data_IF_394867613874
#
_entry.id   IF_394867613874
#
_cell.length_a   1.000
_cell.length_b   1.000
_cell.length_c   1.000
_cell.angle_alpha   90.00
_cell.angle_beta   90.00
_cell.angle_gamma   90.00
#
_symmetry.space_group_name_H-M   'P 1'
#
loop_
_entity.id
_entity.type
_entity.pdbx_description
1 polymer ?
2 non-polymer ?
3 water ?
#
# COMPACT_ATOMS: atom_id res chain seq x y z
N UNK A 1 29.47 -9.93 0.99
CA UNK A 1 30.70 -10.78 0.83
C UNK A 1 31.59 -10.31 -0.31
N UNK A 2 32.75 -10.92 -0.39
CA UNK A 2 33.69 -10.69 -1.47
C UNK A 2 33.05 -11.20 -2.72
N UNK A 3 33.20 -10.39 -3.76
CA UNK A 3 32.78 -10.71 -5.10
C UNK A 3 31.27 -10.84 -5.24
N UNK A 4 30.53 -10.33 -4.26
CA UNK A 4 29.08 -10.39 -4.34
C UNK A 4 28.58 -9.03 -3.98
N UNK A 5 27.78 -8.49 -4.88
CA UNK A 5 27.33 -7.12 -4.75
C UNK A 5 26.30 -7.00 -3.64
N UNK A 6 26.19 -5.77 -3.16
CA UNK A 6 25.23 -5.37 -2.13
C UNK A 6 24.15 -4.50 -2.75
N UNK A 7 22.90 -4.88 -2.52
CA UNK A 7 21.71 -4.15 -2.96
C UNK A 7 20.75 -4.05 -1.77
N UNK A 8 20.85 -2.95 -1.00
CA UNK A 8 19.90 -2.71 0.06
C UNK A 8 18.48 -2.49 -0.45
N UNK A 9 17.53 -2.86 0.38
CA UNK A 9 16.12 -2.51 0.17
C UNK A 9 15.68 -1.67 1.37
N UNK A 10 15.04 -0.55 1.05
CA UNK A 10 14.58 0.41 2.05
C UNK A 10 13.07 0.48 1.94
N UNK A 11 12.41 -0.02 2.97
CA UNK A 11 10.96 -0.03 3.03
C UNK A 11 10.44 1.16 3.85
N UNK A 12 9.13 1.41 3.80
CA UNK A 12 8.57 2.55 4.56
C UNK A 12 8.55 2.29 6.08
N UNK A 13 8.33 1.04 6.49
CA UNK A 13 8.11 0.73 7.91
C UNK A 13 8.34 -0.76 8.14
N UNK A 14 9.44 -1.08 8.81
CA UNK A 14 9.81 -2.49 9.04
C UNK A 14 8.90 -3.27 9.98
N UNK A 15 8.05 -2.56 10.73
CA UNK A 15 7.10 -3.18 11.68
C UNK A 15 5.76 -3.58 11.07
N UNK A 16 5.54 -3.23 9.81
CA UNK A 16 4.28 -3.48 9.11
C UNK A 16 4.33 -4.84 8.41
N UNK A 17 3.27 -5.64 8.55
CA UNK A 17 3.22 -6.94 7.87
C UNK A 17 3.38 -6.80 6.37
N UNK A 18 2.76 -5.77 5.79
CA UNK A 18 2.90 -5.58 4.37
C UNK A 18 4.37 -5.47 3.94
N UNK A 19 5.11 -4.60 4.63
CA UNK A 19 6.54 -4.42 4.31
C UNK A 19 7.37 -5.64 4.62
N UNK A 20 6.94 -6.40 5.61
CA UNK A 20 7.61 -7.68 5.90
C UNK A 20 7.46 -8.69 4.75
N UNK A 21 6.36 -8.61 4.03
CA UNK A 21 6.17 -9.45 2.83
C UNK A 21 7.16 -9.02 1.75
N UNK A 22 7.22 -7.69 1.50
CA UNK A 22 8.22 -7.11 0.58
C UNK A 22 9.64 -7.57 0.93
N UNK A 23 9.98 -7.49 2.22
CA UNK A 23 11.32 -7.90 2.67
C UNK A 23 11.58 -9.40 2.51
N UNK A 24 10.55 -10.22 2.76
CA UNK A 24 10.65 -11.62 2.47
C UNK A 24 10.97 -11.91 0.97
N UNK A 25 10.32 -11.18 0.06
CA UNK A 25 10.61 -11.31 -1.35
C UNK A 25 12.05 -10.93 -1.71
N UNK A 26 12.48 -9.77 -1.19
CA UNK A 26 13.81 -9.26 -1.41
C UNK A 26 14.85 -10.24 -0.87
N UNK A 27 14.56 -10.80 0.30
CA UNK A 27 15.47 -11.77 0.97
C UNK A 27 15.65 -13.01 0.09
N UNK A 28 14.52 -13.54 -0.39
CA UNK A 28 14.56 -14.77 -1.19
C UNK A 28 15.38 -14.49 -2.48
N UNK A 29 15.13 -13.33 -3.08
CA UNK A 29 15.88 -12.95 -4.28
C UNK A 29 17.38 -12.87 -4.00
N UNK A 30 17.76 -12.28 -2.87
CA UNK A 30 19.16 -12.22 -2.48
C UNK A 30 19.78 -13.62 -2.44
N UNK A 31 19.06 -14.54 -1.84
CA UNK A 31 19.55 -15.93 -1.70
C UNK A 31 19.60 -16.60 -3.08
N UNK A 32 18.56 -16.41 -3.88
CA UNK A 32 18.48 -17.11 -5.17
C UNK A 32 19.57 -16.63 -6.11
N UNK A 33 19.85 -15.33 -6.06
CA UNK A 33 20.65 -14.67 -7.08
C UNK A 33 22.10 -14.40 -6.64
N UNK A 34 22.37 -14.64 -5.37
CA UNK A 34 23.69 -14.37 -4.80
C UNK A 34 24.02 -12.89 -4.66
N UNK A 35 23.12 -12.20 -3.98
CA UNK A 35 23.26 -10.78 -3.68
C UNK A 35 23.06 -10.58 -2.17
N UNK A 36 23.89 -9.77 -1.56
CA UNK A 36 23.69 -9.39 -0.15
C UNK A 36 22.59 -8.30 -0.16
N UNK A 37 21.52 -8.52 0.60
CA UNK A 37 20.38 -7.60 0.67
C UNK A 37 20.12 -7.14 2.11
N UNK A 38 20.80 -6.07 2.53
CA UNK A 38 20.44 -5.46 3.79
C UNK A 38 19.00 -4.98 3.77
N UNK A 39 18.32 -5.21 4.87
CA UNK A 39 16.90 -4.90 5.00
C UNK A 39 16.76 -3.68 5.90
N UNK A 40 16.47 -2.57 5.25
CA UNK A 40 16.54 -1.23 5.83
C UNK A 40 15.19 -0.56 5.89
N UNK A 41 15.07 0.41 6.81
CA UNK A 41 13.84 1.16 6.92
C UNK A 41 13.60 1.69 8.33
N UNK A 42 12.80 2.77 8.40
CA UNK A 42 12.36 3.34 9.64
C UNK A 42 11.25 2.44 10.20
N UNK A 43 10.75 2.84 11.36
CA UNK A 43 9.74 2.01 12.10
C UNK A 43 8.39 2.73 12.07
N UNK A 44 8.24 3.67 11.13
CA UNK A 44 6.96 4.33 10.92
C UNK A 44 6.97 4.90 9.52
N UNK A 45 5.85 4.77 8.81
CA UNK A 45 5.71 5.40 7.47
C UNK A 45 5.79 6.93 7.54
N UNK A 46 5.44 7.48 8.69
CA UNK A 46 5.41 8.92 8.90
C UNK A 46 6.79 9.48 9.20
N UNK A 47 7.78 8.60 9.43
CA UNK A 47 9.15 9.04 9.70
C UNK A 47 9.85 9.23 8.36
N UNK A 48 9.57 10.38 7.75
CA UNK A 48 10.11 10.65 6.44
C UNK A 48 11.60 10.97 6.54
N UNK A 49 11.96 11.77 7.54
CA UNK A 49 13.36 12.11 7.80
C UNK A 49 14.17 10.83 8.01
N UNK A 50 13.55 9.88 8.73
CA UNK A 50 14.18 8.62 9.04
C UNK A 50 14.54 7.90 7.77
N UNK A 51 13.60 7.86 6.84
CA UNK A 51 13.88 7.21 5.56
C UNK A 51 14.97 7.95 4.76
N UNK A 52 14.90 9.27 4.75
CA UNK A 52 15.90 10.06 4.03
C UNK A 52 17.31 9.79 4.57
N UNK A 53 17.43 9.80 5.90
CA UNK A 53 18.69 9.49 6.57
C UNK A 53 19.23 8.12 6.20
N UNK A 54 18.34 7.14 6.21
CA UNK A 54 18.71 5.76 5.84
C UNK A 54 19.19 5.69 4.38
N UNK A 55 18.46 6.35 3.47
CA UNK A 55 18.89 6.43 2.09
C UNK A 55 20.27 7.05 1.95
N UNK A 56 20.48 8.19 2.61
CA UNK A 56 21.80 8.89 2.56
C UNK A 56 22.92 7.97 3.02
N UNK A 57 22.66 7.22 4.10
CA UNK A 57 23.68 6.36 4.70
C UNK A 57 23.96 5.16 3.79
N UNK A 58 22.90 4.61 3.21
CA UNK A 58 23.06 3.48 2.29
C UNK A 58 23.87 3.91 1.04
N UNK A 59 23.57 5.10 0.53
CA UNK A 59 24.30 5.67 -0.60
C UNK A 59 25.80 5.81 -0.27
N UNK A 60 26.08 6.29 0.94
CA UNK A 60 27.44 6.53 1.36
C UNK A 60 28.29 5.25 1.39
N UNK A 61 27.61 4.13 1.57
CA UNK A 61 28.25 2.80 1.56
C UNK A 61 28.58 2.20 0.20
N UNK A 62 28.27 2.94 -0.86
CA UNK A 62 28.65 2.55 -2.23
C UNK A 62 28.12 1.16 -2.66
N UNK A 63 26.81 0.93 -2.46
CA UNK A 63 26.28 -0.36 -2.91
C UNK A 63 26.13 -0.39 -4.43
N UNK A 64 25.84 -1.55 -5.00
CA UNK A 64 25.67 -1.65 -6.47
C UNK A 64 24.38 -1.03 -6.99
N UNK A 65 23.37 -1.08 -6.13
CA UNK A 65 22.08 -0.50 -6.45
C UNK A 65 21.27 -0.41 -5.14
N UNK A 66 20.17 0.31 -5.19
CA UNK A 66 19.26 0.41 -4.07
C UNK A 66 17.83 0.26 -4.56
N UNK A 67 17.04 -0.51 -3.80
CA UNK A 67 15.60 -0.59 -4.00
C UNK A 67 14.94 0.18 -2.87
N UNK A 68 14.02 1.07 -3.22
CA UNK A 68 13.33 1.87 -2.21
C UNK A 68 11.83 2.01 -2.50
N UNK A 69 11.05 1.99 -1.42
CA UNK A 69 9.62 2.40 -1.43
C UNK A 69 9.54 3.79 -0.82
N UNK A 70 9.56 4.85 -1.66
CA UNK A 70 9.56 6.19 -1.10
C UNK A 70 8.35 6.46 -0.23
N UNK A 71 8.59 6.94 0.99
CA UNK A 71 7.51 7.06 1.95
C UNK A 71 6.59 8.26 1.72
N UNK A 72 7.12 9.34 1.14
CA UNK A 72 6.35 10.56 0.91
C UNK A 72 6.82 11.04 -0.48
N UNK A 73 5.88 11.42 -1.33
CA UNK A 73 6.13 11.71 -2.74
C UNK A 73 7.06 12.92 -2.97
N UNK A 74 6.70 14.06 -2.40
CA UNK A 74 7.49 15.27 -2.62
C UNK A 74 8.83 15.19 -1.90
N UNK A 75 8.80 14.80 -0.62
CA UNK A 75 10.03 14.86 0.22
C UNK A 75 11.17 13.92 -0.24
N UNK A 76 10.81 12.84 -0.92
CA UNK A 76 11.80 11.88 -1.39
C UNK A 76 12.35 12.22 -2.78
N UNK A 77 11.77 13.20 -3.47
CA UNK A 77 12.22 13.55 -4.83
C UNK A 77 13.68 13.90 -4.91
N UNK A 78 14.05 14.96 -4.19
CA UNK A 78 15.43 15.42 -4.16
C UNK A 78 16.38 14.35 -3.58
N UNK A 79 15.97 13.65 -2.47
CA UNK A 79 16.88 12.63 -1.98
C UNK A 79 17.16 11.54 -3.02
N UNK A 80 16.14 11.14 -3.77
CA UNK A 80 16.36 10.17 -4.82
C UNK A 80 17.23 10.74 -5.94
N UNK A 81 17.01 12.00 -6.32
CA UNK A 81 17.86 12.63 -7.36
C UNK A 81 19.33 12.58 -6.91
N UNK A 82 19.56 12.90 -5.63
CA UNK A 82 20.91 12.94 -5.09
C UNK A 82 21.55 11.56 -5.08
N UNK A 83 20.81 10.58 -4.55
CA UNK A 83 21.27 9.20 -4.53
C UNK A 83 21.65 8.67 -5.92
N UNK A 84 20.83 9.03 -6.90
CA UNK A 84 20.98 8.55 -8.26
C UNK A 84 22.26 9.03 -8.93
N UNK A 85 22.85 10.11 -8.42
CA UNK A 85 24.14 10.63 -8.93
C UNK A 85 25.29 9.67 -8.73
N UNK A 86 25.15 8.76 -7.78
CA UNK A 86 26.18 7.74 -7.56
C UNK A 86 25.76 6.26 -7.52
N UNK A 87 24.46 5.99 -7.33
CA UNK A 87 23.93 4.63 -7.21
C UNK A 87 22.62 4.51 -8.02
N UNK A 88 22.46 3.46 -8.85
CA UNK A 88 21.14 3.29 -9.49
C UNK A 88 20.06 2.93 -8.49
N UNK A 89 18.90 3.56 -8.68
CA UNK A 89 17.77 3.46 -7.74
C UNK A 89 16.61 2.84 -8.46
N UNK A 90 16.09 1.77 -7.88
CA UNK A 90 14.91 1.08 -8.36
C UNK A 90 13.79 1.38 -7.36
N UNK A 91 12.66 1.88 -7.85
CA UNK A 91 11.52 2.19 -6.98
C UNK A 91 10.48 1.09 -6.93
N UNK A 92 9.84 0.99 -5.77
CA UNK A 92 8.67 0.11 -5.62
C UNK A 92 7.54 0.83 -4.89
N UNK A 93 6.31 0.36 -5.16
CA UNK A 93 5.11 0.64 -4.33
C UNK A 93 4.47 2.02 -4.40
N UNK A 94 5.27 3.08 -4.39
CA UNK A 94 4.76 4.40 -4.07
C UNK A 94 5.71 5.41 -4.68
N UNK A 95 5.18 6.37 -5.44
CA UNK A 95 6.03 7.25 -6.24
C UNK A 95 6.75 8.33 -5.47
N UNK A 96 7.72 8.92 -6.16
CA UNK A 96 8.42 10.09 -5.64
C UNK A 96 8.59 11.10 -6.76
N UNK A 97 8.79 12.33 -6.34
CA UNK A 97 9.01 13.45 -7.30
C UNK A 97 10.43 13.46 -7.91
N UNK A 98 10.75 12.39 -8.64
CA UNK A 98 12.04 12.19 -9.28
C UNK A 98 11.83 11.33 -10.51
N UNK A 99 12.55 11.70 -11.56
CA UNK A 99 12.59 10.90 -12.81
C UNK A 99 13.86 10.05 -12.87
N UNK A 100 14.56 9.95 -11.74
CA UNK A 100 15.89 9.34 -11.74
C UNK A 100 15.88 7.84 -11.61
N UNK A 101 14.70 7.29 -11.29
CA UNK A 101 14.59 5.83 -11.11
C UNK A 101 14.89 5.07 -12.41
N UNK A 102 15.59 3.96 -12.29
CA UNK A 102 15.91 3.08 -13.42
C UNK A 102 14.78 2.14 -13.78
N UNK A 103 13.97 1.85 -12.78
CA UNK A 103 12.76 1.03 -12.97
C UNK A 103 11.85 1.28 -11.81
N UNK A 104 10.59 0.94 -11.99
CA UNK A 104 9.59 1.11 -10.96
C UNK A 104 8.57 -0.03 -11.01
N UNK A 105 8.40 -0.71 -9.88
CA UNK A 105 7.49 -1.86 -9.78
C UNK A 105 6.41 -1.51 -8.77
N UNK A 106 5.16 -1.53 -9.19
CA UNK A 106 4.07 -0.99 -8.39
C UNK A 106 2.70 -1.46 -8.84
N UNK A 107 1.76 -1.48 -7.88
CA UNK A 107 0.35 -1.47 -8.24
C UNK A 107 0.04 -0.19 -9.05
N UNK A 108 -0.93 -0.27 -9.96
CA UNK A 108 -1.57 0.90 -10.55
C UNK A 108 -2.53 1.40 -9.47
N UNK A 109 -2.05 2.36 -8.69
CA UNK A 109 -2.77 2.80 -7.51
C UNK A 109 -4.05 3.60 -7.79
N UNK A 110 -4.08 4.29 -8.91
CA UNK A 110 -5.29 5.00 -9.28
C UNK A 110 -6.38 3.97 -9.62
N UNK A 111 -6.02 2.95 -10.41
CA UNK A 111 -6.94 1.88 -10.72
C UNK A 111 -7.37 1.14 -9.45
N UNK A 112 -6.45 1.00 -8.51
CA UNK A 112 -6.76 0.34 -7.24
C UNK A 112 -7.85 1.10 -6.48
N UNK A 113 -7.80 2.44 -6.51
CA UNK A 113 -8.88 3.25 -5.94
C UNK A 113 -10.21 3.08 -6.69
N UNK A 114 -10.14 3.03 -8.02
CA UNK A 114 -11.34 2.79 -8.82
C UNK A 114 -11.99 1.45 -8.51
N UNK A 115 -11.15 0.42 -8.42
CA UNK A 115 -11.59 -0.95 -8.05
C UNK A 115 -12.28 -0.97 -6.68
N UNK A 116 -11.74 -0.19 -5.76
CA UNK A 116 -12.29 -0.11 -4.42
C UNK A 116 -13.65 0.58 -4.44
N UNK A 117 -13.75 1.64 -5.27
CA UNK A 117 -15.05 2.34 -5.43
C UNK A 117 -16.13 1.40 -5.97
N UNK A 118 -15.76 0.64 -6.99
CA UNK A 118 -16.69 -0.33 -7.58
C UNK A 118 -17.11 -1.34 -6.51
N UNK A 119 -16.16 -1.78 -5.68
CA UNK A 119 -16.42 -2.84 -4.66
C UNK A 119 -17.32 -2.28 -3.59
N UNK A 120 -17.11 -1.01 -3.24
CA UNK A 120 -17.90 -0.39 -2.18
C UNK A 120 -19.36 -0.19 -2.63
N UNK A 121 -19.51 0.23 -3.87
CA UNK A 121 -20.85 0.41 -4.44
C UNK A 121 -21.58 -0.91 -4.47
N UNK A 122 -20.88 -1.97 -4.89
CA UNK A 122 -21.49 -3.30 -4.98
C UNK A 122 -21.92 -3.76 -3.58
N UNK A 123 -21.07 -3.50 -2.60
CA UNK A 123 -21.36 -3.93 -1.23
C UNK A 123 -22.56 -3.20 -0.65
N UNK A 124 -22.62 -1.90 -0.91
CA UNK A 124 -23.76 -1.09 -0.46
C UNK A 124 -25.05 -1.60 -1.16
N UNK A 125 -24.97 -1.88 -2.44
CA UNK A 125 -26.11 -2.41 -3.19
C UNK A 125 -26.60 -3.74 -2.62
N UNK A 126 -25.68 -4.65 -2.30
CA UNK A 126 -26.11 -5.91 -1.70
C UNK A 126 -26.81 -5.68 -0.37
N UNK A 127 -26.30 -4.75 0.43
CA UNK A 127 -26.87 -4.49 1.76
C UNK A 127 -28.24 -3.80 1.68
N UNK A 128 -28.37 -2.84 0.76
CA UNK A 128 -29.54 -1.95 0.76
C UNK A 128 -30.45 -2.04 -0.47
N UNK A 129 -29.95 -2.71 -1.51
CA UNK A 129 -30.64 -2.81 -2.78
C UNK A 129 -30.31 -1.76 -3.81
N UNK A 130 -29.56 -0.74 -3.39
CA UNK A 130 -29.20 0.36 -4.27
C UNK A 130 -27.86 0.95 -3.92
N UNK A 131 -27.30 1.64 -4.89
CA UNK A 131 -26.01 2.32 -4.76
C UNK A 131 -26.20 3.77 -4.28
N UNK A 132 -26.79 3.93 -3.09
CA UNK A 132 -27.01 5.26 -2.51
C UNK A 132 -26.53 5.30 -1.08
N UNK A 133 -26.09 6.47 -0.66
CA UNK A 133 -25.76 6.66 0.72
C UNK A 133 -24.48 7.43 0.92
N UNK A 134 -24.24 7.72 2.19
CA UNK A 134 -23.07 8.47 2.62
C UNK A 134 -21.88 7.58 2.83
N UNK A 135 -20.75 7.97 2.26
CA UNK A 135 -19.53 7.20 2.38
C UNK A 135 -18.38 8.08 2.82
N UNK A 136 -17.32 7.44 3.30
CA UNK A 136 -16.13 8.11 3.79
C UNK A 136 -14.87 7.42 3.26
N UNK A 137 -13.78 8.18 3.18
CA UNK A 137 -12.49 7.66 2.90
C UNK A 137 -11.56 8.03 4.06
N UNK A 138 -10.76 7.05 4.46
CA UNK A 138 -9.78 7.23 5.51
C UNK A 138 -8.41 6.74 4.99
N UNK A 139 -7.46 7.65 5.06
CA UNK A 139 -6.10 7.54 4.53
C UNK A 139 -5.08 7.57 5.67
N UNK A 140 -4.13 6.64 5.61
CA UNK A 140 -3.16 6.39 6.70
C UNK A 140 -2.42 7.63 7.17
N UNK A 141 -1.94 8.40 6.18
CA UNK A 141 -1.10 9.57 6.42
C UNK A 141 -1.09 10.40 5.11
N UNK A 142 -0.89 11.73 5.21
CA UNK A 142 -0.87 12.53 3.97
C UNK A 142 0.44 12.46 3.17
N UNK A 143 0.36 12.76 1.88
CA UNK A 143 1.58 12.97 1.12
C UNK A 143 2.24 11.73 0.52
N UNK A 144 1.61 10.58 0.64
CA UNK A 144 2.17 9.33 0.07
C UNK A 144 1.75 9.17 -1.37
N UNK A 145 2.64 8.79 -2.23
CA UNK A 145 2.29 8.62 -3.64
C UNK A 145 1.18 7.59 -3.84
N UNK A 146 1.37 6.40 -3.26
CA UNK A 146 0.41 5.30 -3.44
C UNK A 146 -0.98 5.73 -2.92
N UNK A 147 -1.01 6.28 -1.71
CA UNK A 147 -2.29 6.58 -1.05
C UNK A 147 -3.06 7.74 -1.71
N UNK A 148 -2.30 8.77 -2.13
CA UNK A 148 -2.95 9.90 -2.82
C UNK A 148 -3.58 9.45 -4.15
N UNK A 149 -2.90 8.54 -4.84
CA UNK A 149 -3.47 7.99 -6.07
C UNK A 149 -4.73 7.14 -5.82
N UNK A 150 -4.71 6.32 -4.77
CA UNK A 150 -5.91 5.52 -4.40
C UNK A 150 -7.06 6.46 -4.09
N UNK A 151 -6.77 7.52 -3.36
CA UNK A 151 -7.80 8.49 -3.01
C UNK A 151 -8.40 9.12 -4.28
N UNK A 152 -7.55 9.54 -5.19
CA UNK A 152 -7.99 10.14 -6.46
C UNK A 152 -8.84 9.14 -7.26
N UNK A 153 -8.34 7.92 -7.39
CA UNK A 153 -9.02 6.94 -8.21
C UNK A 153 -10.40 6.67 -7.64
N UNK A 154 -10.48 6.53 -6.30
CA UNK A 154 -11.75 6.32 -5.62
C UNK A 154 -12.72 7.48 -5.80
N UNK A 155 -12.26 8.69 -5.48
CA UNK A 155 -13.11 9.86 -5.55
C UNK A 155 -13.65 10.09 -6.97
N UNK A 156 -12.79 9.96 -7.98
CA UNK A 156 -13.16 10.14 -9.35
C UNK A 156 -14.23 9.13 -9.80
N UNK A 157 -14.05 7.88 -9.42
CA UNK A 157 -14.99 6.83 -9.82
C UNK A 157 -16.33 7.08 -9.13
N UNK A 158 -16.28 7.43 -7.85
CA UNK A 158 -17.52 7.74 -7.14
C UNK A 158 -18.28 8.86 -7.82
N UNK A 159 -17.54 9.87 -8.17
CA UNK A 159 -18.17 11.06 -8.76
C UNK A 159 -18.87 10.80 -10.08
N UNK A 160 -18.26 10.00 -10.95
CA UNK A 160 -18.84 9.82 -12.30
C UNK A 160 -19.78 8.60 -12.37
N UNK A 161 -19.41 7.54 -11.70
CA UNK A 161 -20.12 6.30 -11.87
C UNK A 161 -21.20 6.09 -10.81
N UNK A 162 -21.02 6.69 -9.64
CA UNK A 162 -21.91 6.40 -8.48
C UNK A 162 -22.49 7.68 -7.90
N UNK A 163 -23.27 8.40 -8.72
CA UNK A 163 -23.75 9.69 -8.21
C UNK A 163 -24.66 9.64 -6.97
N UNK A 164 -25.19 8.44 -6.64
CA UNK A 164 -26.03 8.25 -5.46
C UNK A 164 -25.22 8.13 -4.16
N UNK A 165 -23.90 7.93 -4.30
CA UNK A 165 -22.97 7.93 -3.16
C UNK A 165 -22.49 9.35 -2.91
N UNK A 166 -22.53 9.75 -1.63
CA UNK A 166 -22.08 11.09 -1.28
C UNK A 166 -20.86 10.92 -0.35
N UNK A 167 -19.73 11.51 -0.72
CA UNK A 167 -18.55 11.53 0.12
C UNK A 167 -18.70 12.61 1.17
N UNK A 168 -18.91 12.18 2.41
CA UNK A 168 -19.17 13.08 3.52
C UNK A 168 -17.97 13.30 4.45
N UNK A 169 -16.93 12.49 4.30
CA UNK A 169 -15.69 12.71 5.06
C UNK A 169 -14.52 12.14 4.29
N UNK A 170 -13.39 12.83 4.42
CA UNK A 170 -12.15 12.47 3.73
C UNK A 170 -11.07 12.74 4.74
N UNK A 171 -10.68 11.70 5.50
CA UNK A 171 -9.90 11.89 6.73
C UNK A 171 -8.53 11.23 6.59
N UNK A 172 -7.57 11.80 7.32
CA UNK A 172 -6.22 11.26 7.40
C UNK A 172 -5.89 10.95 8.82
N UNK A 173 -5.19 9.85 8.98
CA UNK A 173 -4.72 9.42 10.28
C UNK A 173 -3.24 9.86 10.41
N UNK A 174 -2.56 9.31 11.42
CA UNK A 174 -1.16 9.58 11.76
C UNK A 174 -0.32 8.29 11.64
N UNK A 175 -0.72 7.42 10.74
CA UNK A 175 -0.02 6.19 10.54
C UNK A 175 -0.30 5.06 11.50
N UNK A 176 -1.18 5.26 12.47
CA UNK A 176 -1.51 4.19 13.44
C UNK A 176 -2.93 3.64 13.28
N UNK A 177 -3.02 2.31 13.30
CA UNK A 177 -4.30 1.62 13.20
C UNK A 177 -5.27 2.13 14.25
N UNK A 178 -4.76 2.39 15.46
CA UNK A 178 -5.66 2.82 16.53
C UNK A 178 -6.30 4.18 16.23
N UNK A 179 -5.57 5.03 15.53
CA UNK A 179 -6.13 6.29 15.09
C UNK A 179 -7.25 6.10 14.04
N UNK A 180 -7.03 5.17 13.11
CA UNK A 180 -8.09 4.70 12.20
C UNK A 180 -9.37 4.26 12.92
N UNK A 181 -9.14 3.44 13.93
CA UNK A 181 -10.22 2.99 14.77
C UNK A 181 -11.03 4.16 15.39
N UNK A 182 -10.32 5.08 16.02
CA UNK A 182 -10.92 6.24 16.64
C UNK A 182 -11.61 7.17 15.63
N UNK A 183 -10.98 7.39 14.49
CA UNK A 183 -11.61 8.21 13.43
C UNK A 183 -12.92 7.55 13.00
N UNK A 184 -12.90 6.22 12.79
CA UNK A 184 -14.10 5.54 12.32
C UNK A 184 -15.24 5.66 13.33
N UNK A 185 -14.90 5.45 14.61
CA UNK A 185 -15.90 5.51 15.69
C UNK A 185 -16.47 6.95 15.79
N UNK A 186 -15.57 7.94 15.65
CA UNK A 186 -15.96 9.36 15.73
C UNK A 186 -16.90 9.72 14.58
N UNK A 187 -16.52 9.28 13.40
CA UNK A 187 -17.25 9.59 12.17
C UNK A 187 -18.66 9.07 12.21
N UNK A 188 -18.81 7.83 12.64
CA UNK A 188 -20.12 7.22 12.59
C UNK A 188 -21.03 7.71 13.70
N UNK A 189 -20.47 7.93 14.87
CA UNK A 189 -21.33 8.33 15.98
C UNK A 189 -21.93 9.70 15.62
N UNK A 190 -21.13 10.52 14.95
CA UNK A 190 -21.52 11.86 14.50
C UNK A 190 -22.44 11.90 13.27
N UNK A 191 -22.10 11.10 12.25
CA UNK A 191 -22.98 10.96 11.09
C UNK A 191 -23.48 9.53 10.97
N UNK A 192 -24.60 9.23 11.65
CA UNK A 192 -25.12 7.87 11.59
C UNK A 192 -25.66 7.42 10.20
N UNK A 193 -25.72 8.34 9.24
CA UNK A 193 -26.07 7.99 7.85
C UNK A 193 -24.95 7.27 7.07
N UNK A 194 -23.74 7.20 7.63
CA UNK A 194 -22.63 6.60 6.89
C UNK A 194 -22.93 5.10 6.65
N UNK A 195 -22.85 4.67 5.39
CA UNK A 195 -23.08 3.25 5.04
C UNK A 195 -21.87 2.53 4.46
N UNK A 196 -20.83 3.31 4.18
CA UNK A 196 -19.67 2.80 3.49
C UNK A 196 -18.38 3.53 3.80
N UNK A 197 -17.26 2.81 3.76
CA UNK A 197 -15.96 3.33 4.06
C UNK A 197 -14.91 2.70 3.18
N UNK A 198 -14.02 3.54 2.64
CA UNK A 198 -12.78 3.07 1.97
C UNK A 198 -11.60 3.36 2.88
N UNK A 199 -10.93 2.30 3.32
CA UNK A 199 -9.72 2.27 4.19
C UNK A 199 -8.55 1.86 3.31
N UNK A 200 -7.75 2.83 2.90
CA UNK A 200 -6.97 2.64 1.67
C UNK A 200 -5.58 1.98 1.79
N UNK A 201 -5.27 1.43 2.96
CA UNK A 201 -4.09 0.58 3.08
C UNK A 201 -4.30 -0.43 4.22
N UNK A 202 -3.29 -1.27 4.45
CA UNK A 202 -3.43 -2.32 5.46
C UNK A 202 -3.76 -1.73 6.85
N UNK A 203 -3.05 -0.68 7.22
CA UNK A 203 -3.11 -0.12 8.55
C UNK A 203 -4.50 0.45 8.83
N UNK A 204 -5.04 1.17 7.85
CA UNK A 204 -6.39 1.65 8.00
C UNK A 204 -7.44 0.54 7.95
N UNK A 205 -7.22 -0.46 7.12
CA UNK A 205 -8.11 -1.63 7.14
C UNK A 205 -8.15 -2.33 8.51
N UNK A 206 -7.00 -2.46 9.13
CA UNK A 206 -6.94 -3.05 10.50
C UNK A 206 -7.79 -2.24 11.46
N UNK A 207 -7.52 -0.95 11.54
CA UNK A 207 -8.22 -0.08 12.48
C UNK A 207 -9.70 0.12 12.23
N UNK A 208 -10.05 0.37 10.96
CA UNK A 208 -11.46 0.54 10.60
C UNK A 208 -12.24 -0.77 10.76
N UNK A 209 -11.65 -1.87 10.30
CA UNK A 209 -12.27 -3.16 10.47
C UNK A 209 -12.52 -3.44 11.94
N UNK A 210 -11.53 -3.14 12.77
CA UNK A 210 -11.62 -3.36 14.23
C UNK A 210 -12.80 -2.57 14.78
N UNK A 211 -12.96 -1.33 14.38
CA UNK A 211 -14.08 -0.50 14.84
C UNK A 211 -15.46 -1.10 14.47
N UNK A 212 -15.56 -1.57 13.22
CA UNK A 212 -16.79 -2.19 12.78
C UNK A 212 -17.07 -3.53 13.50
N UNK A 213 -16.03 -4.37 13.65
CA UNK A 213 -16.15 -5.67 14.36
C UNK A 213 -16.59 -5.45 15.82
N UNK A 214 -15.89 -4.56 16.52
CA UNK A 214 -16.10 -4.38 17.96
C UNK A 214 -17.46 -3.82 18.28
N UNK A 215 -18.01 -3.05 17.36
CA UNK A 215 -19.29 -2.42 17.56
C UNK A 215 -20.43 -3.13 16.88
N UNK A 216 -20.11 -4.28 16.27
CA UNK A 216 -21.15 -5.12 15.64
C UNK A 216 -21.89 -4.42 14.54
N UNK A 217 -21.13 -3.70 13.73
CA UNK A 217 -21.74 -2.84 12.70
C UNK A 217 -21.69 -3.42 11.30
N UNK A 218 -21.24 -4.66 11.14
CA UNK A 218 -21.04 -5.28 9.81
C UNK A 218 -22.29 -5.25 8.89
N UNK A 219 -23.47 -5.32 9.49
CA UNK A 219 -24.72 -5.31 8.71
C UNK A 219 -25.25 -3.89 8.44
N UNK A 220 -24.53 -2.90 8.90
CA UNK A 220 -24.91 -1.48 8.71
C UNK A 220 -23.85 -0.64 7.94
N UNK A 221 -22.59 -1.05 7.99
CA UNK A 221 -21.51 -0.28 7.37
C UNK A 221 -20.59 -1.21 6.62
N UNK A 222 -20.44 -0.94 5.33
CA UNK A 222 -19.62 -1.75 4.46
C UNK A 222 -18.25 -1.15 4.31
N UNK A 223 -17.22 -1.95 4.56
CA UNK A 223 -15.83 -1.48 4.49
C UNK A 223 -15.09 -2.13 3.36
N UNK A 224 -14.47 -1.33 2.49
CA UNK A 224 -13.49 -1.81 1.55
C UNK A 224 -12.11 -1.38 2.02
N UNK A 225 -11.21 -2.35 2.18
CA UNK A 225 -9.85 -2.05 2.58
C UNK A 225 -8.85 -2.45 1.51
N UNK A 226 -7.58 -2.41 1.91
CA UNK A 226 -6.46 -2.80 1.08
C UNK A 226 -5.62 -3.81 1.86
N UNK A 227 -4.96 -4.70 1.11
CA UNK A 227 -3.92 -5.58 1.59
C UNK A 227 -4.51 -6.72 2.43
N UNK A 228 -3.63 -7.44 3.10
CA UNK A 228 -4.05 -8.62 3.82
C UNK A 228 -3.12 -8.88 4.96
N UNK A 229 -3.70 -9.41 6.03
CA UNK A 229 -2.97 -9.99 7.17
C UNK A 229 -3.99 -10.88 7.90
N UNK A 230 -3.55 -11.56 8.97
CA UNK A 230 -4.44 -12.46 9.75
C UNK A 230 -5.68 -11.70 10.22
N UNK A 231 -5.48 -10.51 10.76
CA UNK A 231 -6.58 -9.76 11.31
C UNK A 231 -7.59 -9.36 10.24
N UNK A 232 -7.10 -8.74 9.15
CA UNK A 232 -8.02 -8.27 8.11
C UNK A 232 -8.69 -9.42 7.37
N UNK A 233 -7.97 -10.54 7.20
CA UNK A 233 -8.59 -11.72 6.59
C UNK A 233 -9.66 -12.29 7.51
N UNK A 234 -9.44 -12.22 8.82
CA UNK A 234 -10.47 -12.59 9.80
C UNK A 234 -11.73 -11.74 9.67
N UNK A 235 -11.51 -10.43 9.45
CA UNK A 235 -12.63 -9.49 9.28
C UNK A 235 -13.37 -9.74 7.96
N UNK A 236 -12.64 -10.14 6.93
CA UNK A 236 -13.29 -10.49 5.66
C UNK A 236 -14.24 -11.69 5.82
N UNK A 237 -13.80 -12.66 6.59
CA UNK A 237 -14.61 -13.85 6.82
C UNK A 237 -15.77 -13.56 7.76
N UNK A 238 -15.52 -12.72 8.76
CA UNK A 238 -16.53 -12.43 9.78
C UNK A 238 -17.59 -11.48 9.24
N UNK A 239 -17.24 -10.74 8.17
CA UNK A 239 -18.12 -9.77 7.56
C UNK A 239 -17.85 -8.33 7.99
N UNK A 240 -16.92 -8.14 8.91
CA UNK A 240 -16.56 -6.75 9.31
C UNK A 240 -15.91 -5.94 8.21
N UNK A 241 -15.26 -6.62 7.29
CA UNK A 241 -14.74 -6.03 6.06
C UNK A 241 -15.45 -6.70 4.89
N UNK A 242 -15.89 -5.93 3.89
CA UNK A 242 -16.61 -6.43 2.73
C UNK A 242 -15.69 -6.85 1.59
N UNK A 243 -14.53 -6.21 1.52
CA UNK A 243 -13.58 -6.48 0.46
C UNK A 243 -12.25 -5.91 0.79
N UNK A 244 -11.19 -6.53 0.24
CA UNK A 244 -9.83 -6.04 0.34
C UNK A 244 -9.20 -6.02 -1.01
N UNK A 245 -8.66 -4.85 -1.42
CA UNK A 245 -7.85 -4.80 -2.65
C UNK A 245 -6.44 -5.25 -2.32
N UNK A 246 -6.04 -6.36 -2.93
CA UNK A 246 -4.78 -7.02 -2.60
C UNK A 246 -3.76 -6.81 -3.73
N UNK A 247 -2.55 -6.46 -3.31
CA UNK A 247 -1.43 -6.17 -4.18
C UNK A 247 -0.48 -7.36 -4.22
N UNK A 248 0.69 -7.20 -4.83
CA UNK A 248 1.74 -8.24 -4.84
C UNK A 248 3.04 -7.72 -4.25
N UNK A 249 3.06 -7.47 -2.93
CA UNK A 249 4.26 -6.99 -2.31
C UNK A 249 5.45 -7.95 -2.39
N UNK A 250 5.21 -9.26 -2.31
CA UNK A 250 6.30 -10.24 -2.44
C UNK A 250 7.06 -10.04 -3.75
N UNK A 251 6.31 -9.90 -4.85
CA UNK A 251 6.93 -9.68 -6.15
C UNK A 251 7.67 -8.34 -6.22
N UNK A 252 7.07 -7.29 -5.65
CA UNK A 252 7.78 -5.99 -5.59
C UNK A 252 9.18 -6.16 -4.97
N UNK A 253 9.28 -6.91 -3.88
CA UNK A 253 10.56 -7.18 -3.22
C UNK A 253 11.49 -8.05 -4.07
N UNK A 254 10.94 -9.15 -4.57
CA UNK A 254 11.71 -10.12 -5.33
C UNK A 254 12.22 -9.53 -6.64
N UNK A 255 11.28 -9.10 -7.46
CA UNK A 255 11.58 -8.59 -8.76
C UNK A 255 12.24 -7.22 -8.63
N UNK A 256 12.04 -6.52 -7.52
CA UNK A 256 12.83 -5.31 -7.24
C UNK A 256 14.32 -5.58 -7.17
N UNK A 257 14.69 -6.52 -6.32
CA UNK A 257 16.08 -6.95 -6.23
C UNK A 257 16.61 -7.52 -7.54
N UNK A 258 15.83 -8.39 -8.17
CA UNK A 258 16.25 -8.97 -9.46
C UNK A 258 16.52 -7.87 -10.52
N UNK A 259 15.62 -6.89 -10.59
CA UNK A 259 15.79 -5.75 -11.51
C UNK A 259 16.99 -4.89 -11.16
N UNK A 260 17.17 -4.62 -9.88
CA UNK A 260 18.31 -3.83 -9.44
C UNK A 260 19.64 -4.54 -9.80
N UNK A 261 19.71 -5.86 -9.59
CA UNK A 261 20.88 -6.59 -10.01
C UNK A 261 21.16 -6.42 -11.52
N UNK A 262 20.12 -6.56 -12.32
CA UNK A 262 20.31 -6.44 -13.75
C UNK A 262 20.81 -5.04 -14.13
N UNK A 263 20.23 -4.02 -13.51
CA UNK A 263 20.68 -2.64 -13.75
C UNK A 263 22.17 -2.45 -13.35
N UNK A 264 22.56 -3.02 -12.21
CA UNK A 264 23.95 -2.97 -11.72
C UNK A 264 24.94 -3.61 -12.68
N UNK A 265 24.48 -4.55 -13.50
CA UNK A 265 25.31 -5.18 -14.56
C UNK A 265 25.22 -4.48 -15.91
N UNK A 266 24.53 -3.35 -15.96
CA UNK A 266 24.41 -2.55 -17.18
C UNK A 266 23.37 -3.07 -18.13
N UNK A 267 22.49 -3.94 -17.65
CA UNK A 267 21.45 -4.55 -18.52
C UNK A 267 20.23 -3.61 -18.66
N UNK A 268 19.65 -3.59 -19.86
CA UNK A 268 18.43 -2.79 -20.07
C UNK A 268 17.25 -3.51 -19.41
N UNK A 269 16.45 -2.73 -18.69
CA UNK A 269 15.27 -3.23 -17.97
C UNK A 269 14.04 -2.44 -18.37
N UNK A 270 12.86 -2.99 -18.09
CA UNK A 270 11.61 -2.26 -18.29
C UNK A 270 11.50 -1.14 -17.26
N UNK A 271 11.06 0.01 -17.73
CA UNK A 271 10.94 1.22 -16.93
C UNK A 271 9.86 1.09 -15.88
N UNK A 272 8.78 0.38 -16.25
CA UNK A 272 7.56 0.30 -15.42
C UNK A 272 7.01 -1.13 -15.47
N UNK A 273 6.76 -1.71 -14.30
CA UNK A 273 6.14 -3.04 -14.16
C UNK A 273 4.92 -2.83 -13.25
N UNK A 274 3.75 -3.19 -13.79
CA UNK A 274 2.48 -3.21 -13.09
C UNK A 274 2.30 -4.54 -12.43
N UNK A 275 2.38 -4.54 -11.11
CA UNK A 275 2.36 -5.79 -10.33
C UNK A 275 0.93 -6.28 -9.98
N UNK A 276 -0.10 -5.51 -10.39
CA UNK A 276 -1.47 -5.96 -10.31
C UNK A 276 -2.21 -5.70 -9.01
N UNK A 277 -3.52 -5.65 -9.13
CA UNK A 277 -4.45 -5.50 -8.00
C UNK A 277 -5.66 -6.36 -8.20
N UNK A 278 -6.15 -6.96 -7.12
CA UNK A 278 -7.37 -7.77 -7.14
C UNK A 278 -8.25 -7.49 -5.94
N UNK A 279 -9.52 -7.21 -6.22
CA UNK A 279 -10.53 -7.12 -5.16
C UNK A 279 -10.86 -8.52 -4.65
N UNK A 280 -10.58 -8.70 -3.37
CA UNK A 280 -10.79 -9.98 -2.71
C UNK A 280 -11.99 -9.87 -1.79
N UNK A 281 -12.90 -10.84 -1.93
CA UNK A 281 -14.10 -10.92 -1.10
C UNK A 281 -14.24 -12.34 -0.60
N UNK A 282 -15.26 -12.58 0.24
CA UNK A 282 -15.63 -13.97 0.63
C UNK A 282 -15.83 -14.87 -0.57
N UNK A 283 -16.44 -14.31 -1.60
CA UNK A 283 -16.81 -15.05 -2.81
C UNK A 283 -15.59 -15.55 -3.62
N UNK A 284 -14.47 -14.86 -3.50
CA UNK A 284 -13.29 -15.25 -4.29
C UNK A 284 -11.96 -15.50 -3.56
N UNK A 285 -11.98 -15.44 -2.23
CA UNK A 285 -10.75 -15.57 -1.46
C UNK A 285 -10.12 -16.95 -1.56
N UNK A 286 -10.88 -17.94 -2.01
CA UNK A 286 -10.32 -19.27 -2.24
C UNK A 286 -9.88 -19.53 -3.68
N UNK A 287 -10.10 -18.57 -4.58
CA UNK A 287 -9.63 -18.73 -5.94
C UNK A 287 -8.12 -18.99 -5.87
N UNK A 288 -7.60 -19.96 -6.65
CA UNK A 288 -6.18 -20.27 -6.52
C UNK A 288 -5.20 -19.07 -6.72
N UNK A 289 -5.48 -18.16 -7.67
CA UNK A 289 -4.58 -17.01 -7.84
C UNK A 289 -4.55 -16.14 -6.58
N UNK A 290 -5.73 -16.01 -5.97
CA UNK A 290 -5.92 -15.16 -4.79
C UNK A 290 -5.28 -15.80 -3.57
N UNK A 291 -5.48 -17.09 -3.39
CA UNK A 291 -4.89 -17.78 -2.29
C UNK A 291 -3.42 -17.66 -2.31
N UNK A 292 -2.82 -17.70 -3.48
CA UNK A 292 -1.37 -17.56 -3.52
C UNK A 292 -0.89 -16.16 -3.07
N UNK A 293 -1.72 -15.13 -3.31
CA UNK A 293 -1.45 -13.74 -2.88
C UNK A 293 -1.73 -13.42 -1.41
N UNK A 294 -2.74 -14.04 -0.81
CA UNK A 294 -3.08 -13.72 0.60
C UNK A 294 -2.54 -14.78 1.58
N UNK A 295 -2.03 -15.85 0.95
CA UNK A 295 -1.48 -17.05 1.57
C UNK A 295 -2.43 -17.97 2.31
#
# INVERSE_FOLDING_TARGET
SMAEVTIPIIVKDTTSFYWQIVLAGARKAGKDLGVKVPELGAQAETDVNGQISILENAVAGKPAAIVISPTEFKALGKPVDEAAKSVPIIGIDSGADSKAFKSFLTTDNTQGGRIAADGLAAAIKAMTGKEEGDVVIITNTPGAGSLEQRRTGFLDQVKTKYPGLKVVADKYADGQATTGLNIMTDLITANPKIVGVFASNLIMAQGVGQAIAENKLSDKVKVIGFDSDDKTLGFLKSGAIAGLVVQDPYRMGYDGIKTALAVSKGEKVEANVDTGANLVTKANMSDPKIEALINPKVK
#
